data_IF_114007363691
#
_entry.id   IF_114007363691
#
_cell.length_a   1.000
_cell.length_b   1.000
_cell.length_c   1.000
_cell.angle_alpha   90.00
_cell.angle_beta   90.00
_cell.angle_gamma   90.00
#
_symmetry.space_group_name_H-M   'P 1'
#
loop_
_entity.id
_entity.type
_entity.pdbx_description
1 polymer ?
#
# COMPACT_ATOMS: atom_id res chain seq x y z
N UNK A 1 -36.36 37.26 -3.42
CA UNK A 1 -35.47 36.47 -4.57
C UNK A 1 -33.61 36.74 -3.81
N UNK A 2 -33.65 38.07 -3.43
CA UNK A 2 -32.06 38.14 -3.56
C UNK A 2 -31.61 37.85 -2.38
N UNK A 3 -32.50 38.27 -1.45
CA UNK A 3 -31.95 37.26 0.19
C UNK A 3 -31.40 35.85 0.57
N UNK A 4 -32.59 35.51 -0.67
CA UNK A 4 -32.51 33.68 -0.93
C UNK A 4 -31.40 33.24 -1.53
N UNK A 5 -30.65 34.53 -2.78
CA UNK A 5 -29.58 34.16 -3.40
C UNK A 5 -28.09 34.58 -2.66
N UNK A 6 -28.19 35.70 -1.80
CA UNK A 6 -27.16 36.01 -0.87
C UNK A 6 -26.91 34.99 0.72
N UNK A 7 -28.01 34.04 1.09
CA UNK A 7 -27.61 32.98 1.65
C UNK A 7 -27.35 31.39 0.75
N UNK A 8 -27.52 31.35 -0.43
CA UNK A 8 -26.80 30.48 -1.24
C UNK A 8 -25.60 30.85 -1.39
N UNK A 9 -25.49 32.09 -1.64
CA UNK A 9 -24.12 32.41 -1.89
C UNK A 9 -23.12 32.24 -0.79
N UNK A 10 -23.15 32.48 0.46
CA UNK A 10 -22.88 32.35 1.25
C UNK A 10 -22.48 31.10 1.92
N UNK A 11 -23.69 30.27 2.12
CA UNK A 11 -22.80 28.67 2.19
C UNK A 11 -22.29 28.05 0.89
N UNK A 12 -22.28 28.47 -0.39
CA UNK A 12 -20.86 28.11 -1.07
C UNK A 12 -19.85 28.09 -0.66
N UNK A 13 -19.62 29.80 -0.45
CA UNK A 13 -18.32 30.59 0.42
C UNK A 13 -17.81 29.59 1.28
N UNK A 14 -18.78 28.73 2.41
CA UNK A 14 -17.90 28.56 3.78
C UNK A 14 -17.92 27.36 3.26
N UNK A 15 -18.69 26.30 2.22
CA UNK A 15 -18.20 24.96 1.91
C UNK A 15 -17.24 25.39 1.70
N UNK A 16 -16.43 26.11 0.46
CA UNK A 16 -15.40 26.57 -0.08
C UNK A 16 -14.40 26.63 0.46
N UNK A 17 -14.66 27.33 1.97
CA UNK A 17 -13.52 27.76 2.85
C UNK A 17 -13.10 26.59 3.44
N UNK A 18 -13.89 25.64 3.89
CA UNK A 18 -13.97 24.24 4.30
C UNK A 18 -12.86 23.81 3.62
N UNK A 19 -13.86 23.01 2.48
CA UNK A 19 -12.69 22.54 1.65
C UNK A 19 -11.02 22.93 1.66
N UNK A 20 -10.94 24.08 1.11
CA UNK A 20 -9.38 24.72 1.37
C UNK A 20 -8.69 24.25 2.40
N UNK A 21 -9.56 24.94 3.38
CA UNK A 21 -8.72 25.12 4.79
C UNK A 21 -8.75 23.87 5.43
N UNK A 22 -9.61 23.16 5.18
CA UNK A 22 -10.24 21.50 6.20
C UNK A 22 -10.01 20.49 5.68
N UNK A 23 -10.20 20.15 4.49
CA UNK A 23 -10.26 19.25 3.41
C UNK A 23 -9.15 18.66 3.08
N UNK A 24 -8.48 19.74 2.04
CA UNK A 24 -7.50 19.30 1.20
C UNK A 24 -5.94 19.39 2.18
N UNK A 25 -5.59 19.71 3.06
CA UNK A 25 -4.49 19.23 4.09
C UNK A 25 -3.57 20.61 3.29
N UNK A 26 -2.71 20.69 3.93
CA UNK A 26 -1.00 21.39 3.46
C UNK A 26 -0.85 20.89 2.18
N UNK A 27 -0.44 22.08 1.59
CA UNK A 27 0.51 22.36 -0.08
C UNK A 27 1.95 20.94 0.14
N UNK A 28 1.97 20.02 -0.89
CA UNK A 28 2.46 19.03 -0.83
C UNK A 28 3.61 19.47 -2.06
N UNK A 29 3.64 20.36 -2.96
CA UNK A 29 4.20 20.30 -4.28
C UNK A 29 5.56 20.57 -3.78
N UNK A 30 6.08 21.09 -2.25
CA UNK A 30 7.70 21.24 -2.42
C UNK A 30 8.20 20.03 -2.29
N UNK A 31 7.11 18.48 -2.63
CA UNK A 31 8.13 17.27 -2.64
C UNK A 31 7.52 16.89 -3.65
N UNK A 32 7.26 16.97 -4.93
CA UNK A 32 6.99 16.50 -6.02
C UNK A 32 8.51 16.43 -6.48
N UNK A 33 9.37 16.99 -6.04
CA UNK A 33 10.73 16.78 -7.51
C UNK A 33 11.48 15.43 -7.10
N UNK A 34 12.37 15.38 -7.81
CA UNK A 34 13.10 14.13 -7.85
C UNK A 34 14.34 13.77 -6.37
N UNK A 35 14.10 12.33 -6.30
CA UNK A 35 14.05 12.05 -5.22
C UNK A 35 15.92 11.55 -4.60
N UNK A 36 16.41 12.37 -4.14
CA UNK A 36 18.00 12.12 -3.98
C UNK A 36 18.52 10.35 -4.01
N UNK A 37 17.37 9.37 -2.96
CA UNK A 37 17.50 8.04 -2.92
C UNK A 37 16.65 7.24 -3.70
N UNK A 38 16.53 7.59 -4.85
CA UNK A 38 15.49 7.20 -5.83
C UNK A 38 16.63 6.14 -6.91
N UNK A 39 16.16 4.58 -6.91
CA UNK A 39 16.78 3.92 -7.84
C UNK A 39 15.73 3.67 -8.79
N UNK A 40 16.10 4.00 -10.44
CA UNK A 40 15.06 3.68 -11.08
C UNK A 40 16.02 2.54 -12.56
N UNK A 41 15.30 1.22 -12.15
CA UNK A 41 16.22 0.44 -13.57
C UNK A 41 15.21 0.84 -14.83
N UNK A 42 16.24 1.04 -15.36
CA UNK A 42 15.48 1.52 -17.17
C UNK A 42 15.81 0.35 -18.46
N UNK A 43 15.31 -0.71 -18.21
CA UNK A 43 14.84 -1.84 -18.66
C UNK A 43 13.87 -1.22 -19.51
N UNK A 44 13.74 -2.25 -20.94
CA UNK A 44 12.57 -2.26 -22.06
C UNK A 44 11.54 -3.33 -21.09
N UNK A 45 10.41 -3.32 -20.92
CA UNK A 45 9.47 -4.09 -20.57
C UNK A 45 9.53 -5.41 -20.91
N UNK A 46 9.77 -6.27 -20.37
CA UNK A 46 9.75 -7.79 -20.88
C UNK A 46 8.29 -8.30 -21.77
N UNK A 47 8.54 -9.55 -22.23
CA UNK A 47 7.39 -9.96 -22.74
C UNK A 47 6.07 -10.22 -22.22
N UNK A 48 6.81 -10.77 -20.64
CA UNK A 48 5.81 -11.09 -19.87
C UNK A 48 4.84 -10.34 -19.20
N UNK A 49 5.51 -9.16 -18.73
CA UNK A 49 4.93 -7.63 -18.57
C UNK A 49 3.68 -7.52 -19.89
N UNK A 50 4.37 -7.35 -21.20
CA UNK A 50 3.23 -7.27 -22.28
C UNK A 50 1.74 -8.16 -22.12
N UNK A 51 2.26 -9.62 -21.71
CA UNK A 51 0.86 -10.33 -21.74
C UNK A 51 0.22 -10.01 -20.13
N UNK A 52 1.14 -9.60 -18.89
CA UNK A 52 0.10 -8.86 -17.75
C UNK A 52 -0.85 -7.57 -18.38
N UNK A 53 -0.06 -7.22 -19.21
CA UNK A 53 -0.64 -5.87 -19.45
C UNK A 53 -2.22 -6.34 -20.37
N UNK A 54 -2.29 -7.16 -21.33
CA UNK A 54 -3.12 -7.72 -21.61
C UNK A 54 -4.13 -8.53 -20.98
N UNK A 55 -3.91 -8.99 -19.99
CA UNK A 55 -4.80 -10.21 -19.24
C UNK A 55 -5.57 -9.12 -17.96
N UNK A 56 -5.01 -7.53 -17.90
CA UNK A 56 -6.04 -7.11 -17.25
C UNK A 56 -6.98 -6.29 -18.10
N UNK A 57 -6.59 -5.99 -19.15
CA UNK A 57 -7.77 -5.79 -20.60
C UNK A 57 -9.51 -6.44 -20.11
N UNK A 58 -9.28 -7.29 -19.99
CA UNK A 58 -10.46 -8.92 -19.51
C UNK A 58 -11.07 -8.12 -18.56
N UNK A 59 -10.90 -7.64 -17.70
CA UNK A 59 -11.56 -7.73 -16.29
C UNK A 59 -12.63 -6.56 -16.38
N UNK A 60 -11.93 -5.70 -16.72
CA UNK A 60 -13.18 -4.43 -17.38
C UNK A 60 -14.05 -4.84 -18.47
N UNK A 61 -14.14 -5.60 -19.12
CA UNK A 61 -15.25 -6.65 -20.27
C UNK A 61 -15.87 -7.48 -18.93
N UNK A 62 -15.28 -8.39 -18.49
CA UNK A 62 -16.39 -9.17 -17.60
C UNK A 62 -17.03 -8.40 -16.80
N UNK A 63 -16.85 -7.60 -16.03
CA UNK A 63 -17.71 -6.74 -15.44
C UNK A 63 -18.94 -6.01 -16.07
N UNK A 64 -18.37 -5.91 -17.03
CA UNK A 64 -19.87 -5.42 -18.02
C UNK A 64 -21.24 -6.55 -17.74
N UNK A 65 -20.77 -7.39 -18.36
CA UNK A 65 -21.79 -8.76 -17.55
C UNK A 65 -22.43 -9.00 -16.16
N UNK A 66 -21.74 -8.36 -15.41
CA UNK A 66 -22.36 -8.07 -13.78
C UNK A 66 -23.22 -6.97 -13.87
N UNK A 67 -24.47 -7.31 -12.97
CA UNK A 67 -25.08 -6.74 -12.20
C UNK A 67 -24.22 -5.60 -11.57
N UNK A 68 -24.52 -4.13 -11.72
CA UNK A 68 -22.95 -3.26 -10.63
C UNK A 68 -23.70 -3.96 -9.28
N UNK A 69 -24.89 -4.31 -8.53
CA UNK A 69 -24.94 -4.58 -7.30
C UNK A 69 -24.20 -5.84 -6.82
N UNK A 70 -23.42 -6.74 -8.14
CA UNK A 70 -22.66 -7.97 -7.40
C UNK A 70 -21.23 -7.43 -7.81
N UNK A 71 -20.89 -6.28 -8.15
CA UNK A 71 -19.48 -5.80 -9.02
C UNK A 71 -18.15 -6.06 -7.62
N UNK A 72 -18.91 -5.70 -6.63
CA UNK A 72 -17.91 -5.82 -5.39
C UNK A 72 -17.79 -7.39 -5.36
N UNK A 73 -18.38 -8.24 -4.46
CA UNK A 73 -18.57 -9.25 -4.43
C UNK A 73 -17.68 -10.14 -5.70
N UNK A 74 -18.30 -9.74 -7.39
CA UNK A 74 -17.32 -10.39 -8.55
C UNK A 74 -15.76 -9.63 -7.77
N UNK A 75 -15.29 -9.20 -7.94
CA UNK A 75 -14.23 -8.26 -7.37
C UNK A 75 -13.45 -9.42 -6.46
N UNK A 76 -13.78 -9.50 -5.15
CA UNK A 76 -13.67 -9.83 -4.38
C UNK A 76 -12.77 -11.31 -4.68
N UNK A 77 -14.39 -12.18 -5.25
CA UNK A 77 -13.77 -13.19 -5.70
C UNK A 77 -13.04 -13.52 -6.77
N UNK A 78 -13.09 -12.38 -7.69
CA UNK A 78 -11.69 -12.76 -8.75
C UNK A 78 -10.52 -12.35 -7.94
N UNK A 79 -10.28 -11.69 -7.17
CA UNK A 79 -9.35 -11.08 -6.57
C UNK A 79 -8.83 -12.40 -5.94
N UNK A 80 -9.76 -13.01 -5.14
CA UNK A 80 -9.03 -14.32 -4.23
C UNK A 80 -8.89 -15.65 -5.18
N UNK A 81 -8.65 -15.88 -6.65
CA UNK A 81 -8.61 -16.83 -7.31
C UNK A 81 -8.00 -16.67 -8.16
N UNK A 82 -7.30 -15.12 -8.85
CA UNK A 82 -6.53 -15.03 -10.34
C UNK A 82 -5.10 -15.15 -9.71
N UNK A 83 -4.83 -15.07 -8.59
CA UNK A 83 -3.05 -15.51 -8.31
C UNK A 83 -2.65 -16.79 -7.22
N UNK A 84 -3.31 -18.08 -7.93
CA UNK A 84 -3.40 -19.33 -7.02
C UNK A 84 -1.97 -19.74 -6.43
N UNK A 85 -1.86 -19.67 -5.08
CA UNK A 85 -0.69 -20.68 -5.00
C UNK A 85 -0.24 -22.18 -5.15
N UNK A 86 0.71 -21.96 -6.12
CA UNK A 86 0.60 -23.44 -6.32
C UNK A 86 2.10 -24.26 -5.43
N UNK A 87 2.78 -23.81 -4.92
CA UNK A 87 3.51 -24.48 -4.62
C UNK A 87 2.94 -25.19 -3.11
N UNK A 88 3.20 -26.30 -2.84
CA UNK A 88 2.55 -27.59 -1.94
C UNK A 88 4.02 -27.46 -0.70
N UNK A 89 4.93 -26.61 -0.68
CA UNK A 89 6.13 -26.56 0.36
C UNK A 89 5.56 -25.73 1.38
N UNK A 90 4.67 -24.27 0.79
CA UNK A 90 4.63 -23.55 1.69
C UNK A 90 3.18 -24.15 2.71
N UNK A 91 3.52 -24.27 3.88
CA UNK A 91 2.33 -23.69 5.04
C UNK A 91 1.49 -22.78 5.63
N UNK A 92 0.33 -22.93 5.35
CA UNK A 92 -0.50 -21.82 5.79
C UNK A 92 -1.46 -22.40 6.90
N UNK A 93 -1.25 -22.04 8.04
CA UNK A 93 -2.00 -22.28 9.05
C UNK A 93 -3.04 -21.14 9.29
N UNK A 94 -4.27 -21.18 9.61
CA UNK A 94 -5.12 -20.08 10.35
C UNK A 94 -4.75 -19.58 11.23
N UNK A 95 -5.20 -18.90 12.04
CA UNK A 95 -5.17 -18.67 13.06
C UNK A 95 -6.02 -17.31 13.27
N UNK A 96 -6.29 -16.86 14.35
CA UNK A 96 -7.37 -15.91 14.94
C UNK A 96 -6.34 -14.72 15.93
N UNK A 97 -6.29 -13.76 15.56
CA UNK A 97 -5.39 -12.36 16.13
C UNK A 97 -6.27 -11.98 17.16
N UNK A 98 -6.76 -12.57 18.69
CA UNK A 98 -7.65 -11.06 18.99
C UNK A 98 -8.83 -10.97 18.41
N UNK A 99 -9.63 -11.66 17.53
CA UNK A 99 -10.71 -11.50 17.14
C UNK A 99 -10.48 -10.80 15.51
N UNK A 100 -9.65 -11.02 15.24
CA UNK A 100 -9.03 -10.32 13.20
C UNK A 100 -8.72 -11.96 13.12
N UNK A 101 -9.33 -12.38 12.07
CA UNK A 101 -9.16 -13.63 11.28
C UNK A 101 -7.37 -13.48 10.74
N UNK A 102 -6.68 -14.57 10.83
CA UNK A 102 -5.69 -14.25 9.91
C UNK A 102 -4.97 -15.67 9.25
N UNK A 103 -3.53 -15.72 8.52
CA UNK A 103 -2.88 -16.69 8.58
C UNK A 103 -1.54 -16.87 8.69
N UNK A 104 -0.98 -17.69 9.62
CA UNK A 104 0.17 -17.98 9.00
C UNK A 104 0.84 -18.46 8.07
N UNK A 105 1.65 -17.76 7.09
CA UNK A 105 2.49 -18.46 6.03
C UNK A 105 3.75 -18.73 5.45
N UNK A 106 4.17 -19.90 5.62
CA UNK A 106 5.69 -19.95 5.99
C UNK A 106 6.30 -20.64 4.73
N UNK A 107 7.05 -20.46 4.28
CA UNK A 107 8.35 -20.77 3.35
C UNK A 107 9.11 -21.91 4.22
N UNK A 108 9.79 -22.95 3.08
CA UNK A 108 10.41 -23.44 4.38
C UNK A 108 11.81 -23.59 5.35
N UNK A 109 11.89 -22.93 4.74
CA UNK A 109 13.33 -21.82 5.50
C UNK A 109 13.01 -20.68 5.99
N UNK A 110 11.69 -20.39 6.57
CA UNK A 110 11.61 -19.78 7.18
C UNK A 110 11.70 -19.91 8.97
N UNK A 111 12.22 -18.61 9.89
CA UNK A 111 12.72 -18.72 10.93
C UNK A 111 11.32 -18.36 11.30
N UNK A 112 10.22 -19.22 12.43
CA UNK A 112 9.16 -19.09 13.16
C UNK A 112 9.32 -17.47 14.40
N UNK A 113 10.75 -16.98 14.56
CA UNK A 113 10.83 -15.99 15.42
C UNK A 113 10.93 -14.41 14.82
N UNK A 114 11.31 -14.97 13.60
CA UNK A 114 10.94 -13.63 12.76
C UNK A 114 10.05 -13.72 12.19
N UNK A 115 9.25 -12.41 12.21
CA UNK A 115 7.78 -12.49 12.04
C UNK A 115 7.50 -11.43 10.67
N UNK A 116 6.65 -11.15 9.96
CA UNK A 116 6.41 -10.35 9.17
C UNK A 116 4.87 -9.97 9.30
N UNK A 117 4.48 -8.55 9.44
CA UNK A 117 2.99 -8.61 9.66
C UNK A 117 2.67 -8.20 7.70
N UNK A 118 1.44 -8.70 7.17
CA UNK A 118 1.18 -8.97 5.68
C UNK A 118 -0.08 -7.90 5.43
N UNK A 119 -0.38 -6.57 5.13
CA UNK A 119 -1.07 -6.17 5.50
C UNK A 119 -1.59 -5.93 3.52
N UNK A 120 -2.80 -6.74 3.35
CA UNK A 120 -3.06 -6.94 1.82
C UNK A 120 -3.84 -5.45 1.18
N UNK A 121 -3.42 -5.23 -0.06
CA UNK A 121 -4.72 -4.13 -0.82
C UNK A 121 -5.78 -4.14 -1.08
N UNK A 122 -6.18 -3.84 -2.26
CA UNK A 122 -7.51 -3.94 -2.28
C UNK A 122 -8.24 -2.62 -2.21
N UNK A 123 -8.02 -1.35 -2.20
CA UNK A 123 -8.67 -0.35 -1.98
C UNK A 123 -9.99 -0.19 -0.85
N UNK A 124 -8.95 -0.91 0.46
CA UNK A 124 -9.85 -0.92 1.34
C UNK A 124 -11.32 -1.59 1.58
N UNK A 125 -11.17 -2.47 0.55
CA UNK A 125 -12.97 -2.69 0.44
C UNK A 125 -12.86 -4.30 -0.40
N UNK A 126 -11.77 -4.77 -1.03
CA UNK A 126 -11.57 -6.37 -1.39
C UNK A 126 -9.97 -6.46 -1.15
N UNK A 127 -9.91 -7.70 -1.43
CA UNK A 127 -8.59 -8.32 -0.97
C UNK A 127 -8.70 -9.57 0.29
N UNK A 128 -7.75 -10.35 0.46
CA UNK A 128 -7.85 -10.86 1.53
C UNK A 128 -6.59 -12.00 1.82
N UNK A 129 -6.20 -12.51 2.90
CA UNK A 129 -4.73 -13.39 3.19
C UNK A 129 -4.64 -14.37 1.76
N UNK A 130 -5.54 -14.56 1.21
CA UNK A 130 -6.18 -15.86 0.15
C UNK A 130 -5.56 -15.41 -1.43
N UNK A 131 -6.23 -14.26 -1.42
CA UNK A 131 -5.94 -13.48 -2.73
C UNK A 131 -4.43 -13.09 -3.00
N UNK A 132 -3.48 -12.53 -1.65
CA UNK A 132 -1.96 -12.20 -1.51
C UNK A 132 -1.36 -13.37 -1.24
N UNK A 133 -1.20 -14.84 -1.15
CA UNK A 133 -0.26 -16.08 -0.64
C UNK A 133 0.34 -16.02 -1.48
N UNK A 134 0.29 -15.69 -2.89
CA UNK A 134 1.76 -15.50 -3.32
C UNK A 134 2.83 -14.34 -2.90
N UNK A 135 2.60 -13.09 -2.80
CA UNK A 135 3.15 -12.22 -2.07
C UNK A 135 3.49 -12.65 -0.28
N UNK A 136 3.03 -13.60 0.21
CA UNK A 136 2.89 -13.34 1.29
C UNK A 136 4.28 -14.65 1.55
N UNK A 137 3.96 -15.81 0.61
CA UNK A 137 4.85 -17.20 0.35
C UNK A 137 6.23 -16.58 -0.03
N UNK A 138 5.81 -15.84 -0.93
CA UNK A 138 7.61 -15.07 -1.92
C UNK A 138 8.08 -14.17 -0.32
N UNK A 139 6.89 -13.54 0.61
CA UNK A 139 7.88 -12.40 1.43
C UNK A 139 8.65 -13.09 2.50
N UNK A 140 7.83 -14.33 2.82
CA UNK A 140 7.89 -15.68 4.04
C UNK A 140 9.71 -16.41 3.39
N UNK A 141 9.80 -16.25 2.22
CA UNK A 141 11.41 -16.95 1.81
C UNK A 141 11.95 -15.70 1.65
N UNK A 142 11.97 -14.70 1.05
CA UNK A 142 13.35 -13.60 1.14
C UNK A 142 13.53 -12.86 2.37
N UNK A 143 12.32 -12.99 3.38
CA UNK A 143 12.89 -13.00 4.77
C UNK A 143 13.18 -13.28 5.86
N UNK A 144 12.93 -14.54 5.35
CA UNK A 144 13.43 -15.90 5.87
C UNK A 144 12.51 -15.67 7.33
N UNK A 145 11.17 -15.43 7.39
CA UNK A 145 10.36 -15.21 8.74
C UNK A 145 8.89 -16.04 8.37
N UNK A 146 8.77 -16.09 9.18
CA UNK A 146 7.06 -16.40 8.91
C UNK A 146 6.08 -14.91 8.95
N UNK A 147 5.63 -15.44 8.15
CA UNK A 147 4.21 -14.10 7.56
C UNK A 147 2.81 -14.21 8.12
N UNK A 148 2.54 -13.12 9.12
CA UNK A 148 1.27 -13.07 9.33
C UNK A 148 0.35 -12.33 8.55
N UNK A 149 -0.34 -12.81 7.84
CA UNK A 149 -1.54 -12.15 6.96
C UNK A 149 -2.66 -11.93 7.86
N UNK A 150 -3.05 -10.71 7.51
CA UNK A 150 -4.25 -10.75 8.24
C UNK A 150 -5.86 -10.57 7.59
N UNK A 151 -6.87 -10.83 7.62
CA UNK A 151 -8.57 -10.57 6.81
C UNK A 151 -8.90 -9.13 7.73
N UNK A 152 -8.44 -8.53 7.97
CA UNK A 152 -8.43 -7.30 7.95
C UNK A 152 -9.82 -6.62 7.76
N UNK A 153 -10.94 -5.73 8.19
CA UNK A 153 -12.25 -5.48 8.15
C UNK A 153 -12.34 -4.54 7.29
N UNK A 154 -12.87 -5.00 5.94
CA UNK A 154 -13.26 -3.74 4.64
C UNK A 154 -14.83 -3.31 4.91
N UNK A 155 -14.45 -2.07 3.73
CA UNK A 155 -15.53 -1.24 4.02
C UNK A 155 -16.09 -2.23 2.25
N UNK A 156 -17.90 -1.79 2.14
CA UNK A 156 -18.45 -1.04 3.17
C UNK A 156 -19.22 -1.59 3.96
N UNK A 157 -18.63 -2.40 4.77
CA UNK A 157 -19.38 -3.29 5.66
C UNK A 157 -19.16 -2.81 7.33
N UNK A 158 -17.90 -2.11 7.35
CA UNK A 158 -16.84 -1.60 8.71
C UNK A 158 -16.54 -0.46 7.85
N UNK A 159 -16.49 0.29 9.04
CA UNK A 159 -15.83 1.66 8.76
C UNK A 159 -14.47 1.48 8.51
N UNK A 160 -13.21 2.54 7.75
CA UNK A 160 -12.32 2.29 7.48
C UNK A 160 -11.32 2.37 8.46
N UNK A 161 -11.58 2.82 9.81
CA UNK A 161 -10.84 3.01 10.68
C UNK A 161 -11.08 1.48 11.63
N UNK A 162 -11.82 0.94 11.02
CA UNK A 162 -12.00 -0.43 11.75
C UNK A 162 -10.69 -1.42 11.42
N UNK A 163 -10.27 -1.75 10.28
CA UNK A 163 -9.27 -2.39 9.38
C UNK A 163 -8.19 -1.68 9.95
N UNK A 164 -7.93 -0.67 9.96
CA UNK A 164 -6.97 0.28 10.93
C UNK A 164 -6.59 -0.31 12.50
N UNK A 165 -7.64 -0.83 13.04
CA UNK A 165 -7.29 -1.05 14.45
C UNK A 165 -7.26 -2.59 14.43
N UNK A 166 -8.05 -3.27 13.72
CA UNK A 166 -7.26 -4.54 13.25
C UNK A 166 -6.01 -4.82 12.79
N UNK A 167 -4.97 -3.96 11.81
CA UNK A 167 -3.96 -4.09 11.81
C UNK A 167 -3.22 -3.78 13.30
N UNK A 168 -3.33 -2.76 14.24
CA UNK A 168 -2.61 -1.95 15.46
C UNK A 168 -2.57 -3.22 16.07
N UNK A 169 -4.36 -4.38 16.35
CA UNK A 169 -4.42 -5.12 17.16
C UNK A 169 -2.93 -6.50 16.83
N UNK A 170 -3.02 -7.00 15.35
CA UNK A 170 -2.40 -7.62 14.90
C UNK A 170 -0.52 -7.20 14.89
N UNK A 171 -0.15 -6.38 15.06
CA UNK A 171 1.13 -6.08 15.67
C UNK A 171 1.41 -6.35 16.96
N UNK A 172 0.48 -5.70 17.63
CA UNK A 172 0.67 -5.86 19.33
C UNK A 172 1.19 -7.46 19.16
N UNK A 173 0.18 -8.36 18.92
CA UNK A 173 -0.48 -9.66 19.38
C UNK A 173 0.89 -10.28 18.12
N UNK A 174 1.68 -10.18 17.39
CA UNK A 174 2.34 -10.81 16.52
C UNK A 174 3.88 -10.43 17.52
N UNK A 175 3.65 -9.57 18.37
CA UNK A 175 5.32 -9.02 18.80
C UNK A 175 5.26 -10.80 20.00
N UNK A 176 4.50 -11.20 20.24
CA UNK A 176 4.33 -12.48 21.04
C UNK A 176 4.23 -13.71 21.30
N UNK A 177 3.37 -13.89 20.39
CA UNK A 177 2.60 -14.89 19.45
C UNK A 177 3.23 -15.21 18.07
N UNK A 178 4.05 -16.54 18.03
CA UNK A 178 3.84 -17.32 16.56
C UNK A 178 3.36 -18.07 16.07
N UNK A 179 4.15 -18.83 15.01
CA UNK A 179 3.10 -19.67 14.32
C UNK A 179 3.02 -21.10 15.13
N UNK A 180 3.56 -21.42 16.28
CA UNK A 180 4.05 -22.47 16.89
C UNK A 180 3.51 -21.89 18.75
N UNK A 181 3.09 -20.65 18.70
CA UNK A 181 2.54 -20.31 19.73
C UNK A 181 3.26 -19.34 20.37
N UNK A 182 3.02 -18.79 22.07
CA UNK A 182 3.39 -17.73 22.55
C UNK A 182 5.13 -17.98 22.42
N UNK A 183 5.92 -17.14 21.96
CA UNK A 183 7.35 -16.65 22.30
C UNK A 183 7.60 -15.16 21.71
N UNK A 184 8.43 -14.94 21.93
CA UNK A 184 8.74 -13.22 22.16
C UNK A 184 9.81 -13.09 19.77
N UNK A 185 9.08 -12.32 19.64
CA UNK A 185 9.64 -11.85 17.96
C UNK A 185 11.30 -11.69 18.22
N UNK A 186 12.40 -12.80 17.41
CA UNK A 186 13.54 -11.99 17.55
C UNK A 186 13.74 -10.92 16.49
N UNK A 187 12.48 -10.86 15.18
CA UNK A 187 12.79 -9.81 14.58
C UNK A 187 11.51 -9.61 13.81
N UNK A 188 11.27 -8.65 13.72
CA UNK A 188 9.70 -8.06 12.72
C UNK A 188 9.57 -6.81 12.13
N UNK A 189 9.54 -7.09 11.05
CA UNK A 189 9.10 -6.47 9.98
C UNK A 189 7.16 -6.49 9.43
N UNK A 190 6.88 -5.70 8.76
CA UNK A 190 5.52 -5.09 7.87
C UNK A 190 6.02 -4.83 6.90
N UNK A 191 5.12 -5.35 5.80
CA UNK A 191 4.69 -5.18 4.65
C UNK A 191 2.91 -5.01 3.95
N UNK A 192 3.42 -4.05 3.17
CA UNK A 192 1.60 -4.02 2.36
C UNK A 192 1.93 -3.18 1.03
N UNK A 193 0.80 -3.77 0.43
CA UNK A 193 0.97 -3.35 -1.01
C UNK A 193 -0.43 -2.68 -1.42
N UNK A 194 -0.38 -1.56 -2.51
CA UNK A 194 -1.45 -0.55 -2.67
C UNK A 194 -2.14 0.14 -1.00
N UNK A 195 -3.58 -0.36 -0.99
CA UNK A 195 -4.17 -0.05 0.41
C UNK A 195 -3.16 -0.54 1.97
N UNK A 196 -3.07 -1.70 1.65
CA UNK A 196 -1.97 -2.35 2.57
C UNK A 196 -0.68 -1.63 2.81
N UNK A 197 -0.40 -0.98 1.49
CA UNK A 197 0.78 -0.02 1.73
C UNK A 197 0.87 1.18 2.44
N UNK A 198 -0.93 1.86 2.34
CA UNK A 198 -1.15 3.07 3.07
C UNK A 198 -1.14 2.36 4.72
N UNK A 199 -1.79 1.41 5.23
CA UNK A 199 -2.24 0.64 6.18
C UNK A 199 -0.71 0.87 6.95
N UNK A 200 0.52 0.10 6.11
CA UNK A 200 1.72 -0.34 6.91
C UNK A 200 2.03 1.01 6.79
N UNK A 201 2.48 1.70 6.17
CA UNK A 201 2.51 3.37 6.73
C UNK A 201 1.92 4.25 7.92
N UNK A 202 0.88 3.79 7.90
CA UNK A 202 0.13 4.54 8.79
C UNK A 202 0.42 3.58 10.50
N UNK A 203 0.45 2.36 10.26
CA UNK A 203 0.95 1.75 11.22
C UNK A 203 2.35 1.97 11.69
N UNK A 204 3.64 2.22 11.34
CA UNK A 204 4.79 2.30 11.47
C UNK A 204 4.95 3.89 12.17
N UNK A 205 4.26 4.52 12.08
CA UNK A 205 4.56 5.95 12.37
C UNK A 205 3.31 6.03 13.75
N UNK A 206 2.44 5.42 13.65
CA UNK A 206 1.66 4.89 14.93
C UNK A 206 2.32 4.15 15.98
N UNK A 207 3.22 3.09 15.26
CA UNK A 207 3.50 2.59 16.48
C UNK A 207 4.96 3.28 17.20
N UNK A 208 5.65 4.43 16.17
CA UNK A 208 6.33 5.47 17.27
C UNK A 208 6.04 5.92 17.49
N UNK A 209 4.92 6.88 17.77
CA UNK A 209 3.76 7.63 18.34
C UNK A 209 3.51 6.90 19.77
N UNK A 210 3.49 5.46 19.66
CA UNK A 210 2.89 4.75 20.97
C UNK A 210 4.06 4.25 21.89
N UNK A 211 5.27 4.74 21.26
CA UNK A 211 6.49 4.08 22.07
C UNK A 211 6.45 2.76 21.83
N UNK A 212 6.01 1.78 20.84
CA UNK A 212 5.89 0.37 20.93
C UNK A 212 7.35 0.02 19.96
N UNK A 213 7.38 -1.12 19.99
CA UNK A 213 9.03 -2.15 19.50
C UNK A 213 8.58 -1.55 17.74
N UNK A 214 9.49 -0.90 17.47
CA UNK A 214 9.41 -0.70 15.84
C UNK A 214 9.71 -1.62 15.47
N UNK A 215 9.65 -2.08 13.86
CA UNK A 215 9.90 -2.82 12.96
C UNK A 215 11.15 -2.76 12.55
N UNK A 216 12.06 -3.76 12.50
CA UNK A 216 13.08 -3.65 12.19
C UNK A 216 13.08 -3.36 10.29
N UNK A 217 12.09 -3.70 9.70
CA UNK A 217 12.20 -2.59 8.62
C UNK A 217 11.16 -3.06 8.07
N UNK A 218 10.16 -1.94 7.12
CA UNK A 218 9.32 -1.67 6.77
C UNK A 218 9.08 -1.69 5.17
N UNK A 219 8.37 -2.51 4.69
CA UNK A 219 8.27 -2.40 2.55
C UNK A 219 7.25 -1.53 2.40
N UNK A 220 6.42 -1.28 1.48
CA UNK A 220 5.60 -0.48 1.27
C UNK A 220 5.38 -0.78 -0.29
N UNK A 221 4.59 -1.25 -1.23
CA UNK A 221 4.43 -1.88 -2.59
C UNK A 221 3.01 -0.70 -3.16
N UNK A 222 3.31 0.31 -4.33
CA UNK A 222 2.53 0.98 -5.06
C UNK A 222 1.81 1.57 -3.77
N UNK A 223 2.19 2.16 -2.50
CA UNK A 223 1.41 2.74 -1.27
C UNK A 223 0.76 4.10 -2.14
N UNK A 224 -0.78 4.13 -1.83
CA UNK A 224 -1.69 5.54 -1.49
C UNK A 224 -1.35 6.05 -0.45
N UNK A 225 -1.09 7.22 -0.73
CA UNK A 225 -0.69 8.12 0.75
C UNK A 225 -1.62 9.39 1.14
N UNK A 226 -2.42 9.79 -0.46
CA UNK A 226 -2.93 10.85 0.14
C UNK A 226 -4.35 10.68 0.03
N UNK A 227 -5.38 10.47 0.36
CA UNK A 227 -7.13 10.53 -0.05
C UNK A 227 -7.24 11.69 -0.17
N UNK A 228 -6.77 13.20 0.09
CA UNK A 228 -6.89 14.19 -0.63
C UNK A 228 -7.30 14.09 -1.70
N UNK A 229 -6.39 13.14 -2.76
CA UNK A 229 -6.23 13.01 -4.47
C UNK A 229 -5.66 14.00 -4.64
N UNK A 230 -4.50 14.67 -4.51
CA UNK A 230 -3.91 15.76 -4.44
C UNK A 230 -2.27 15.50 -5.65
N UNK A 231 -1.87 14.33 -5.86
CA UNK A 231 -0.80 13.68 -6.13
C UNK A 231 -0.98 14.46 -8.01
N UNK A 232 -0.36 14.90 -8.77
CA UNK A 232 -0.45 15.19 -10.12
C UNK A 232 -0.71 13.99 -11.00
N UNK A 233 0.40 12.70 -10.51
CA UNK A 233 0.15 11.41 -11.77
C UNK A 233 -1.01 10.75 -11.52
N UNK A 234 -2.30 10.97 -10.50
CA UNK A 234 -3.46 10.30 -10.22
C UNK A 234 -3.98 11.09 -11.76
N UNK A 235 -3.67 12.23 -12.38
CA UNK A 235 -4.38 12.71 -13.71
C UNK A 235 -3.39 12.03 -14.87
N UNK A 236 -1.97 12.70 -14.91
CA UNK A 236 -1.11 12.74 -15.49
C UNK A 236 -0.91 10.99 -15.63
N UNK A 237 -1.26 10.36 -15.14
CA UNK A 237 -0.76 8.47 -15.57
C UNK A 237 -1.76 7.96 -15.61
N UNK A 238 -3.25 8.70 -15.76
CA UNK A 238 -4.71 7.90 -16.27
C UNK A 238 -4.59 7.01 -17.13
N UNK A 239 -3.54 7.18 -18.40
CA UNK A 239 -3.60 6.42 -19.64
C UNK A 239 -2.66 5.58 -19.71
N UNK A 240 -1.37 5.47 -18.99
CA UNK A 240 -0.40 4.97 -18.87
C UNK A 240 -0.41 3.97 -17.48
N UNK A 241 -1.35 4.10 -16.63
CA UNK A 241 -1.43 2.97 -15.86
C UNK A 241 -2.74 1.55 -16.13
N UNK A 242 -2.47 0.45 -16.83
CA UNK A 242 -3.25 -0.58 -17.32
C UNK A 242 -4.18 -1.06 -16.31
N UNK A 243 -3.63 -1.10 -15.11
CA UNK A 243 -4.43 -1.54 -13.71
C UNK A 243 -5.29 -0.30 -13.16
N UNK A 244 -5.13 0.83 -12.92
CA UNK A 244 -5.78 1.77 -12.17
C UNK A 244 -6.21 2.97 -13.13
N UNK A 245 -5.88 3.26 -14.11
CA UNK A 245 -6.76 4.10 -15.07
C UNK A 245 -7.93 3.56 -15.49
N UNK A 246 -8.35 2.40 -15.83
CA UNK A 246 -9.46 2.04 -16.51
C UNK A 246 -10.83 2.21 -14.97
N UNK A 247 -10.01 2.18 -14.30
CA UNK A 247 -11.21 1.89 -12.98
C UNK A 247 -11.51 3.35 -12.61
N UNK A 248 -10.44 4.35 -12.13
CA UNK A 248 -10.27 5.65 -11.92
C UNK A 248 -10.94 6.62 -13.11
N UNK A 249 -11.16 6.23 -14.41
CA UNK A 249 -10.92 7.21 -15.71
C UNK A 249 -12.37 7.96 -15.22
N UNK A 250 -13.24 7.25 -15.00
CA UNK A 250 -14.66 8.16 -14.59
C UNK A 250 -14.50 8.90 -13.25
N UNK A 251 -13.81 8.57 -12.30
CA UNK A 251 -13.72 9.44 -11.17
C UNK A 251 -13.03 10.48 -11.30
N UNK A 252 -12.26 10.37 -12.35
CA UNK A 252 -10.72 11.49 -12.71
C UNK A 252 -11.58 13.21 -13.56
N UNK A 253 -12.75 12.31 -13.67
CA UNK A 253 -13.95 13.38 -14.48
C UNK A 253 -14.33 14.44 -13.23
N UNK A 254 -14.95 13.76 -11.74
CA UNK A 254 -15.30 14.66 -11.19
C UNK A 254 -14.97 15.42 -10.20
N UNK A 255 -15.00 16.98 -10.32
CA UNK A 255 -14.61 17.83 -8.95
C UNK A 255 -13.83 17.28 -8.03
N UNK A 256 -12.41 17.60 -8.18
CA UNK A 256 -11.75 16.83 -6.07
C UNK A 256 -12.66 17.62 -5.30
N UNK A 257 -12.91 18.83 -5.34
CA UNK A 257 -13.96 19.00 -4.40
C UNK A 257 -15.30 18.39 -3.94
N UNK A 258 -15.97 17.95 -4.94
CA UNK A 258 -16.67 16.89 -4.42
C UNK A 258 -16.12 15.79 -4.00
N UNK A 259 -14.64 15.08 -4.23
CA UNK A 259 -14.70 13.97 -4.12
C UNK A 259 -13.90 13.68 -2.47
N UNK A 260 -13.44 15.28 -2.10
CA UNK A 260 -12.95 15.73 -0.84
C UNK A 260 -14.27 15.21 0.26
N UNK A 261 -14.97 16.27 0.14
CA UNK A 261 -16.35 15.87 0.13
C UNK A 261 -17.21 14.62 0.88
N UNK A 262 -17.11 13.65 -0.56
CA UNK A 262 -17.26 12.18 -0.27
C UNK A 262 -16.77 11.82 0.79
N UNK A 263 -15.48 11.80 1.16
CA UNK A 263 -14.12 10.88 1.00
C UNK A 263 -14.62 11.47 2.70
N UNK A 264 -14.56 12.78 2.89
CA UNK A 264 -15.18 13.16 4.44
C UNK A 264 -16.29 12.26 4.99
N UNK A 265 -17.35 11.88 4.21
CA UNK A 265 -18.72 11.50 4.68
C UNK A 265 -18.11 10.36 4.78
N UNK A 266 -17.78 9.61 3.82
CA UNK A 266 -17.76 7.81 4.02
C UNK A 266 -16.48 7.45 5.41
N UNK A 267 -15.48 8.46 5.21
CA UNK A 267 -14.50 7.97 6.69
C UNK A 267 -14.62 8.29 7.97
N UNK A 268 -15.79 9.73 7.69
CA UNK A 268 -15.89 10.34 8.79
C UNK A 268 -14.20 11.18 9.24
N UNK A 269 -13.86 11.34 8.70
CA UNK A 269 -12.33 11.91 9.08
C UNK A 269 -11.62 13.02 7.26
N UNK A 270 -11.56 13.92 7.51
CA UNK A 270 -11.02 14.47 6.95
C UNK A 270 -9.87 13.69 6.20
N UNK A 271 -10.07 13.89 4.37
CA UNK A 271 -8.84 13.21 3.66
C UNK A 271 -8.01 13.42 4.09
N UNK A 272 -7.37 14.94 4.47
CA UNK A 272 -5.64 15.02 4.73
C UNK A 272 -5.54 14.29 5.94
N UNK A 273 -6.28 13.50 6.86
CA UNK A 273 -6.26 13.31 8.68
C UNK A 273 -5.18 12.27 8.05
N UNK A 274 -3.80 12.32 9.10
CA UNK A 274 -2.80 11.59 8.86
C UNK A 274 -2.39 10.10 9.10
N UNK A 275 -4.05 9.53 9.56
CA UNK A 275 -4.30 7.96 9.84
C UNK A 275 -5.28 7.77 8.50
N UNK A 276 -5.59 8.48 7.80
CA UNK A 276 -5.54 7.83 6.13
C UNK A 276 -4.95 8.12 4.98
N UNK A 277 -4.24 8.98 5.49
CA UNK A 277 -3.65 9.81 4.66
C UNK A 277 -2.02 10.11 5.13
N UNK A 278 -1.00 9.21 5.31
CA UNK A 278 -0.06 9.26 5.82
C UNK A 278 0.56 9.95 5.69
N UNK A 279 1.13 10.85 4.48
CA UNK A 279 2.26 11.90 3.71
C UNK A 279 1.63 13.37 4.70
N UNK A 280 0.64 13.31 5.33
CA UNK A 280 0.58 14.30 6.07
C UNK A 280 0.57 14.26 7.33
N UNK A 281 1.38 13.13 8.08
CA UNK A 281 1.91 12.71 9.05
C UNK A 281 3.15 13.25 9.00
N UNK A 282 3.59 13.17 10.70
CA UNK A 282 4.77 13.44 11.01
C UNK A 282 5.75 12.41 10.60
N UNK A 283 6.69 12.42 9.93
CA UNK A 283 7.56 11.16 9.05
C UNK A 283 8.82 11.16 9.52
N UNK A 284 9.28 12.14 10.81
CA UNK A 284 10.51 11.80 11.61
C UNK A 284 10.76 10.40 12.20
N UNK A 285 11.84 9.97 12.59
CA UNK A 285 11.43 8.62 13.42
C UNK A 285 11.43 7.73 13.20
N UNK A 286 11.06 7.13 11.36
CA UNK A 286 10.58 6.28 11.12
C UNK A 286 11.25 5.33 10.71
N UNK A 287 11.06 3.39 11.42
CA UNK A 287 12.05 2.67 11.00
C UNK A 287 12.31 2.89 9.00
N UNK A 288 13.85 1.97 8.70
CA UNK A 288 14.06 1.66 7.54
C UNK A 288 12.86 1.32 6.71
N UNK A 289 12.67 2.22 5.57
CA UNK A 289 11.69 1.77 5.01
C UNK A 289 11.92 1.88 3.56
N UNK A 290 11.34 0.53 2.76
CA UNK A 290 11.94 0.74 0.89
C UNK A 290 10.30 1.14 0.43
N UNK A 291 9.77 1.97 -0.36
CA UNK A 291 9.11 1.78 -1.12
C UNK A 291 9.29 1.36 -2.43
N UNK A 292 8.62 0.43 -3.19
CA UNK A 292 8.84 0.56 -4.96
C UNK A 292 7.50 0.83 -5.47
N UNK A 293 7.58 1.43 -6.45
CA UNK A 293 6.33 1.93 -7.30
C UNK A 293 6.81 1.70 -8.89
N UNK A 294 6.10 1.97 -9.56
CA UNK A 294 5.76 2.38 -11.14
C UNK A 294 6.05 3.90 -11.23
N UNK A 295 6.78 4.06 -12.34
CA UNK A 295 6.61 5.38 -12.86
C UNK A 295 5.27 5.57 -13.75
N UNK A 296 4.78 4.29 -14.57
CA UNK A 296 3.89 4.20 -14.97
C UNK A 296 2.15 4.66 -14.81
N UNK A 297 2.35 4.22 -13.13
CA UNK A 297 1.00 4.25 -12.44
C UNK A 297 0.56 5.27 -11.54
N UNK A 298 -0.51 5.45 -11.34
CA UNK A 298 -1.41 6.55 -11.23
C UNK A 298 -0.40 7.09 -9.31
N UNK A 299 -0.03 6.15 -8.99
CA UNK A 299 -0.19 6.42 -7.46
C UNK A 299 1.37 7.16 -7.27
N UNK A 300 1.96 7.03 -8.56
CA UNK A 300 3.99 7.53 -8.73
C UNK A 300 3.90 8.29 -7.10
N UNK A 301 3.39 9.86 -7.81
CA UNK A 301 3.95 10.72 -6.57
C UNK A 301 2.83 10.56 -5.68
N UNK A 302 1.89 10.11 -5.16
CA UNK A 302 1.97 9.49 -3.63
C UNK A 302 3.11 8.82 -3.00
N UNK A 303 4.17 8.33 -3.91
CA UNK A 303 4.86 6.98 -3.43
C UNK A 303 6.03 8.51 -3.48
N UNK A 304 6.82 8.74 -4.18
CA UNK A 304 7.51 10.25 -3.99
C UNK A 304 7.36 11.55 -3.17
N UNK A 305 6.39 11.66 -3.15
CA UNK A 305 5.85 13.06 -2.14
C UNK A 305 6.46 12.37 -0.46
N UNK A 306 5.37 11.01 -0.15
CA UNK A 306 5.66 10.65 0.87
C UNK A 306 7.23 10.41 1.18
N UNK A 307 8.15 9.38 0.44
CA UNK A 307 9.53 9.49 0.38
C UNK A 307 10.40 10.87 0.75
N UNK A 308 10.43 11.74 -0.09
CA UNK A 308 10.47 12.76 0.20
C UNK A 308 10.72 13.59 0.90
N UNK A 309 9.02 13.80 1.70
CA UNK A 309 9.00 14.05 2.92
C UNK A 309 9.56 13.63 4.19
N UNK A 310 9.23 12.07 4.21
CA UNK A 310 10.39 11.37 5.05
C UNK A 310 11.78 11.34 5.23
N UNK A 311 12.31 11.64 4.06
CA UNK A 311 14.05 11.87 3.50
C UNK A 311 14.07 13.21 3.86
N UNK A 312 13.21 14.28 4.00
CA UNK A 312 13.62 15.42 4.69
C UNK A 312 13.46 15.70 6.21
N UNK A 313 13.08 14.56 6.91
CA UNK A 313 12.61 15.09 8.40
C UNK A 313 13.70 13.85 8.68
N UNK A 314 14.38 13.06 7.92
CA UNK A 314 15.90 12.40 8.22
C UNK A 314 15.14 10.86 8.88
N UNK A 315 14.51 10.45 8.23
CA UNK A 315 13.82 9.16 8.36
C UNK A 315 14.61 8.47 7.31
N UNK A 316 14.77 6.80 7.50
CA UNK A 316 16.32 6.14 6.58
C UNK A 316 15.04 5.77 5.96
N UNK A 317 14.65 6.04 4.49
CA UNK A 317 13.59 5.82 3.18
C UNK A 317 14.27 5.41 2.26
N UNK A 318 14.12 4.99 1.75
CA UNK A 318 14.79 4.71 -0.16
C UNK A 318 13.05 4.59 -1.16
N UNK A 319 12.97 4.76 -2.20
CA UNK A 319 12.44 4.53 -3.38
C UNK A 319 12.95 4.24 -4.45
N UNK A 320 12.56 2.82 -4.72
CA UNK A 320 12.69 1.95 -6.01
C UNK A 320 11.28 2.50 -7.22
N UNK A 321 12.19 2.35 -8.23
CA UNK A 321 11.29 2.49 -9.07
C UNK A 321 11.59 2.10 -10.61
N UNK A 322 10.34 1.66 -11.10
CA UNK A 322 10.40 0.88 -12.85
C UNK A 322 9.67 1.98 -13.61
N UNK A 323 10.66 1.61 -14.73
CA UNK A 323 9.33 2.53 -15.95
C UNK A 323 7.93 2.64 -15.99
N UNK A 324 7.94 0.91 -16.44
CA UNK A 324 6.34 0.88 -17.26
C UNK A 324 5.69 -0.54 -16.90
N UNK A 325 6.00 -0.93 -15.13
CA UNK A 325 5.34 -1.57 -14.90
C UNK A 325 4.03 -1.75 -14.28
N UNK A 326 2.66 -2.36 -14.67
CA UNK A 326 1.53 -2.03 -13.75
C UNK A 326 1.72 -2.05 -12.11
N UNK A 327 0.67 -1.58 -11.69
CA UNK A 327 0.39 -1.07 -10.48
C UNK A 327 0.20 -2.59 -9.69
N UNK A 328 1.49 -2.73 -8.49
CA UNK A 328 1.88 -3.66 -7.36
C UNK A 328 2.12 -4.81 -8.54
N UNK A 329 3.10 -5.04 -9.65
CA UNK A 329 3.62 -6.13 -10.41
C UNK A 329 3.94 -6.95 -9.98
N UNK A 330 4.22 -7.01 -8.52
CA UNK A 330 5.21 -8.32 -7.49
C UNK A 330 4.17 -9.48 -8.11
N UNK A 331 2.38 -8.66 -7.76
CA UNK A 331 1.57 -9.76 -7.87
C UNK A 331 2.01 -10.99 -8.78
N UNK A 332 2.31 -10.70 -9.93
CA UNK A 332 2.70 -11.23 -11.33
C UNK A 332 4.28 -12.40 -11.00
N UNK A 333 4.63 -12.27 -9.52
CA UNK A 333 5.59 -13.56 -9.36
C UNK A 333 5.28 -15.08 -9.24
N UNK A 334 6.37 -15.47 -9.79
CA UNK A 334 7.54 -15.55 -10.59
C UNK A 334 7.35 -15.59 -11.83
N UNK A 335 5.82 -15.40 -12.90
CA UNK A 335 6.06 -15.23 -14.13
C UNK A 335 6.80 -14.21 -14.83
N UNK A 336 6.89 -12.89 -13.92
CA UNK A 336 7.41 -11.88 -14.50
C UNK A 336 8.75 -11.58 -14.15
N UNK A 337 9.48 -11.44 -14.69
CA UNK A 337 11.04 -11.47 -14.84
C UNK A 337 11.34 -10.14 -13.28
N UNK A 338 10.72 -9.01 -13.73
CA UNK A 338 10.48 -7.56 -12.75
C UNK A 338 10.31 -8.03 -11.56
N UNK A 339 8.91 -8.50 -11.31
CA UNK A 339 8.45 -9.19 -10.21
C UNK A 339 9.64 -9.80 -9.48
N UNK A 340 10.33 -10.89 -9.93
CA UNK A 340 11.62 -11.35 -9.41
C UNK A 340 12.82 -10.05 -8.90
N UNK A 341 13.22 -9.46 -9.75
CA UNK A 341 14.16 -8.57 -9.39
C UNK A 341 13.70 -7.43 -8.28
N UNK A 342 12.71 -7.52 -8.14
CA UNK A 342 11.83 -6.35 -7.29
C UNK A 342 11.48 -7.26 -6.00
N UNK A 343 11.35 -8.97 -5.74
CA UNK A 343 11.74 -9.54 -4.59
C UNK A 343 13.50 -9.82 -3.92
N UNK A 344 13.66 -9.91 -4.99
CA UNK A 344 15.78 -9.77 -5.01
C UNK A 344 16.04 -8.52 -3.63
N UNK A 345 15.81 -7.45 -4.04
CA UNK A 345 15.32 -5.90 -3.78
C UNK A 345 15.14 -6.17 -2.19
N UNK A 346 13.98 -6.17 -2.21
CA UNK A 346 13.19 -6.75 -1.08
C UNK A 346 14.03 -7.62 -0.23
N UNK A 347 14.61 -8.66 -0.46
CA UNK A 347 15.18 -9.58 -0.07
C UNK A 347 16.57 -9.03 0.91
N UNK A 348 17.10 -7.85 0.22
CA UNK A 348 18.62 -7.67 0.44
C UNK A 348 17.95 -6.47 1.48
N UNK A 349 17.37 -5.56 1.33
CA UNK A 349 16.88 -4.73 2.20
C UNK A 349 16.62 -5.24 3.67
N UNK A 350 15.79 -6.43 3.50
CA UNK A 350 15.25 -6.90 4.77
C UNK A 350 16.54 -7.62 5.36
N UNK A 351 17.21 -8.49 4.94
CA UNK A 351 18.39 -8.89 5.72
C UNK A 351 19.41 -7.40 5.71
N UNK A 352 19.84 -6.41 5.52
CA UNK A 352 20.71 -5.53 5.45
C UNK A 352 20.29 -4.81 6.59
N UNK A 353 18.87 -4.31 6.82
CA UNK A 353 17.64 -3.85 7.85
C UNK A 353 17.88 -4.70 8.97
N UNK A 354 18.01 -6.01 9.08
CA UNK A 354 17.88 -6.89 10.36
C UNK A 354 19.66 -6.64 11.08
N UNK A 355 20.23 -6.59 10.05
CA UNK A 355 21.64 -6.77 10.63
C UNK A 355 22.36 -4.77 11.00
N UNK A 356 21.22 -4.20 10.82
CA UNK A 356 21.59 -2.79 11.30
C UNK A 356 22.44 -1.83 10.18
N UNK A 357 22.58 -2.82 9.55
CA UNK A 357 23.56 -2.63 8.15
C UNK A 357 22.92 -1.21 7.02
N UNK A 358 21.63 -0.96 6.86
CA UNK A 358 20.73 -0.48 6.33
C UNK A 358 21.09 1.35 6.42
N UNK A 359 21.98 1.85 5.46
CA UNK A 359 22.57 3.58 5.89
C UNK A 359 21.12 4.22 5.64
N UNK A 360 20.83 3.86 4.81
CA UNK A 360 19.22 4.93 4.25
C UNK A 360 20.50 5.64 2.98
N UNK A 361 20.48 5.22 2.23
CA UNK A 361 21.15 6.41 0.81
C UNK A 361 21.18 5.74 -0.51
N UNK A 362 21.52 6.46 -1.57
CA UNK A 362 22.18 5.67 -2.90
C UNK A 362 23.41 5.05 -2.60
N UNK A 363 23.35 4.25 -2.94
CA UNK A 363 24.56 3.40 -3.23
C UNK A 363 25.46 3.58 -4.87
N UNK A 364 26.05 4.75 -4.67
CA UNK A 364 26.27 4.76 -6.20
C UNK A 364 27.14 3.21 -6.57
N UNK A 365 26.38 2.57 -7.76
CA UNK A 365 26.77 1.52 -7.79
C UNK A 365 26.75 1.46 -9.25
N UNK A 366 27.15 1.79 -10.08
CA UNK A 366 27.07 1.71 -11.43
C UNK A 366 26.54 0.30 -12.02
N UNK A 367 25.93 -0.26 -12.84
CA UNK A 367 25.19 -1.49 -13.16
C UNK A 367 25.79 -0.82 -14.89
N UNK A 368 27.34 -1.23 -15.27
CA UNK A 368 27.57 -1.17 -16.23
C UNK A 368 26.76 -1.92 -17.40
#
# INVERSE_FOLDING_TARGET
MTEFLAWALAVVVVLWLIQILYLRGPDLRAFDGPIGQRRSINAPPSAEHQAVVASLGGIAGALKNVPRRQHLAWLRNYMDNAFPLADAAIRIDPVDVAGVPAEWVLAPNADPRRRLLYIHGGAWTMGSPKSHRRLTAKFSEVAHAAVLAIDYRLMPEHPRLAGIEDCRTAWRWMLDHGPDGVSAASAVFVAGDSAGGNLTLSLIAWVRDQGLRAPDAAVALSPATDASLGSPSLKGNIETDPMLGPLFKALAKIPRAMLLWFGWFQNRMRPSHPVISPVFGDLSGLPPLLVQASEAEMLIDDSRRYVNKASAAGSPVTLQTWPHMVHVWQLFHPELPEGREAFEEIGRFLRESSQGRWAGGPRDGAIS
#
